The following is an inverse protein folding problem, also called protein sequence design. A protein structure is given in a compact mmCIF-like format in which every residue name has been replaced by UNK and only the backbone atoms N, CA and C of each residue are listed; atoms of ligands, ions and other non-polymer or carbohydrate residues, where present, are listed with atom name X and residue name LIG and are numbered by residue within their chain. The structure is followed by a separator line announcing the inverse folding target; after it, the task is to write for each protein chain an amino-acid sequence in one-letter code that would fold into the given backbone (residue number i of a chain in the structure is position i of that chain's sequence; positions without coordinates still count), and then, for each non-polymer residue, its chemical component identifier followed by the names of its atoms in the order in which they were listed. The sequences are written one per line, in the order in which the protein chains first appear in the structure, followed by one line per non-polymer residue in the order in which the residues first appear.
data_IF_988672306320
#
_entry.id   IF_988672306320
#
_cell.length_a   1.000
_cell.length_b   1.000
_cell.length_c   1.000
_cell.angle_alpha   90.00
_cell.angle_beta   90.00
_cell.angle_gamma   90.00
#
_symmetry.space_group_name_H-M   'P 1'
#
loop_
_entity.id
_entity.type
_entity.pdbx_description
1 polymer ?
#
# COMPACT_ATOMS: atom_id res chain seq x y z
N UNK A 1 11.91 6.64 -23.74
CA UNK A 1 12.73 6.56 -22.27
C UNK A 1 11.65 6.28 -21.01
N UNK A 2 11.31 5.62 -20.88
CA UNK A 2 10.88 4.98 -19.34
C UNK A 2 11.98 5.62 -18.61
N UNK A 3 11.04 6.51 -17.67
CA UNK A 3 12.03 7.07 -16.59
C UNK A 3 12.19 5.71 -15.58
N UNK A 4 13.17 4.76 -15.50
CA UNK A 4 13.09 4.40 -14.54
C UNK A 4 13.30 4.72 -12.87
N UNK A 5 12.43 5.04 -12.55
CA UNK A 5 12.24 5.39 -11.00
C UNK A 5 13.23 5.13 -10.61
N UNK A 6 13.90 5.58 -9.19
CA UNK A 6 14.83 4.98 -8.24
C UNK A 6 13.79 4.14 -7.75
N UNK A 7 13.13 4.22 -6.90
CA UNK A 7 11.88 3.55 -6.27
C UNK A 7 11.77 2.02 -6.59
N UNK A 8 11.93 1.65 -8.01
CA UNK A 8 11.63 0.37 -8.53
C UNK A 8 12.79 -0.46 -8.56
N UNK A 9 13.85 0.44 -8.23
CA UNK A 9 15.46 -0.25 -8.36
C UNK A 9 15.18 -1.14 -6.76
N UNK A 10 15.07 0.05 -5.79
CA UNK A 10 14.85 -0.41 -4.10
C UNK A 10 13.70 -1.61 -3.77
N UNK A 11 12.64 -1.59 -4.71
CA UNK A 11 11.52 -2.48 -4.22
C UNK A 11 12.23 -3.45 -4.90
N UNK A 12 12.78 -4.27 -5.19
CA UNK A 12 13.75 -4.89 -5.95
C UNK A 12 14.72 -5.80 -5.13
N UNK A 13 15.69 -4.56 -4.65
CA UNK A 13 16.29 -4.65 -3.42
C UNK A 13 15.79 -5.62 -2.18
N UNK A 14 14.41 -4.67 -1.94
CA UNK A 14 14.12 -5.22 -0.43
C UNK A 14 13.08 -6.61 -0.76
N UNK A 15 12.82 -6.70 -1.93
CA UNK A 15 12.08 -7.58 -2.13
C UNK A 15 13.02 -9.14 -2.12
N UNK A 16 14.12 -9.08 -3.23
CA UNK A 16 15.41 -9.86 -2.44
C UNK A 16 15.83 -9.91 -1.04
N UNK A 17 16.07 -9.20 -0.77
CA UNK A 17 16.61 -9.27 1.49
C UNK A 17 15.30 -9.61 1.86
N UNK A 18 14.00 -9.46 1.61
CA UNK A 18 12.81 -10.11 1.84
C UNK A 18 13.05 -11.67 1.44
N UNK A 19 13.32 -11.94 0.76
CA UNK A 19 13.15 -13.15 0.16
C UNK A 19 14.23 -14.58 0.97
N UNK A 20 15.44 -13.73 1.09
CA UNK A 20 16.22 -14.52 1.84
C UNK A 20 16.36 -14.32 3.62
N UNK A 21 15.76 -13.65 4.28
CA UNK A 21 15.26 -13.33 5.39
C UNK A 21 13.84 -14.37 6.19
N UNK A 22 12.83 -14.70 4.96
CA UNK A 22 12.39 -15.08 5.14
C UNK A 22 12.53 -17.02 4.78
N UNK A 23 12.96 -17.08 4.07
CA UNK A 23 13.68 -18.42 3.34
C UNK A 23 14.60 -18.77 4.95
N UNK A 24 15.17 -18.52 5.18
CA UNK A 24 16.07 -18.53 6.56
C UNK A 24 15.80 -18.63 7.91
N UNK A 25 14.33 -17.94 8.36
CA UNK A 25 13.55 -18.14 9.42
C UNK A 25 12.66 -19.29 9.44
N UNK A 26 12.23 -19.90 7.93
CA UNK A 26 11.66 -20.51 7.51
C UNK A 26 12.50 -22.35 7.84
N UNK A 27 13.68 -22.09 7.28
CA UNK A 27 14.77 -23.20 7.41
C UNK A 27 14.90 -23.45 8.72
N UNK A 28 15.58 -22.50 9.72
CA UNK A 28 15.19 -22.38 11.22
C UNK A 28 14.38 -23.23 11.83
N UNK A 29 13.30 -23.12 11.33
CA UNK A 29 11.75 -23.30 11.68
C UNK A 29 11.96 -24.87 11.35
N UNK A 30 12.88 -25.69 10.75
CA UNK A 30 12.33 -27.07 10.04
C UNK A 30 11.08 -26.37 9.10
N UNK A 31 10.68 -25.50 8.21
CA UNK A 31 9.61 -25.30 7.31
C UNK A 31 10.34 -25.47 6.18
N UNK A 32 10.58 -26.43 5.37
CA UNK A 32 11.15 -26.61 3.69
C UNK A 32 9.80 -26.17 2.91
N UNK A 33 9.79 -24.69 2.60
CA UNK A 33 8.92 -23.87 1.61
C UNK A 33 9.98 -22.90 0.90
N UNK A 34 9.43 -22.97 -0.53
CA UNK A 34 10.11 -21.98 -1.48
C UNK A 34 9.99 -20.28 -1.33
N UNK A 35 10.91 -19.70 -1.01
CA UNK A 35 9.99 -18.27 -1.21
C UNK A 35 10.72 -17.37 -2.48
N UNK A 36 9.42 -16.71 -3.22
CA UNK A 36 9.87 -16.36 -4.50
C UNK A 36 8.84 -14.92 -4.71
N UNK A 37 10.10 -14.25 -5.13
CA UNK A 37 9.54 -12.41 -5.35
C UNK A 37 9.36 -12.58 -6.78
N UNK A 38 8.13 -11.99 -6.74
CA UNK A 38 7.30 -11.65 -7.83
C UNK A 38 7.26 -10.23 -8.27
N UNK A 39 8.15 -9.53 -9.46
CA UNK A 39 8.12 -7.95 -9.62
C UNK A 39 6.68 -7.80 -10.08
N UNK A 40 5.97 -6.91 -9.34
CA UNK A 40 4.06 -6.60 -9.33
C UNK A 40 3.99 -5.23 -10.56
N UNK A 41 3.64 -5.53 -11.37
CA UNK A 41 2.91 -4.17 -12.47
C UNK A 41 1.13 -3.99 -11.81
N UNK A 42 0.71 -2.74 -11.54
CA UNK A 42 -0.57 -2.36 -11.28
C UNK A 42 -1.13 -1.22 -12.03
N UNK A 43 -2.29 -2.04 -12.94
CA UNK A 43 -3.01 -1.22 -13.61
C UNK A 43 -3.80 -0.49 -12.70
N UNK A 44 -3.61 0.99 -13.27
CA UNK A 44 -4.72 2.27 -12.86
C UNK A 44 -5.23 2.82 -13.38
N UNK A 45 -6.11 3.49 -13.24
CA UNK A 45 -7.50 4.27 -14.27
C UNK A 45 -6.64 5.84 -14.72
N UNK A 46 -5.95 5.78 -15.81
CA UNK A 46 -5.51 6.89 -16.78
C UNK A 46 -6.47 8.35 -16.22
N UNK A 47 -7.76 7.70 -15.94
CA UNK A 47 -8.94 9.38 -15.44
C UNK A 47 -8.85 9.38 -13.92
N UNK A 48 -8.44 8.57 -12.80
CA UNK A 48 -8.21 8.77 -11.61
C UNK A 48 -7.86 10.07 -11.46
N UNK A 49 -8.73 10.53 -10.30
CA UNK A 49 -8.60 12.09 -10.12
C UNK A 49 -7.78 12.24 -9.51
N UNK A 50 -7.06 11.47 -8.75
CA UNK A 50 -5.49 11.33 -8.12
C UNK A 50 -4.68 12.44 -9.30
N UNK A 51 -4.28 12.02 -10.37
CA UNK A 51 -3.76 12.86 -11.49
C UNK A 51 -3.93 14.04 -11.83
N UNK A 52 -5.06 14.58 -11.07
CA UNK A 52 -5.44 15.56 -11.32
C UNK A 52 -5.54 16.57 -10.14
N UNK A 53 -5.35 16.26 -8.98
CA UNK A 53 -5.38 16.41 -7.60
C UNK A 53 -4.08 15.47 -6.99
N UNK A 54 -2.66 15.79 -7.04
CA UNK A 54 -1.60 14.93 -6.58
C UNK A 54 -2.19 15.16 -4.84
N UNK A 55 -2.23 14.57 -4.05
CA UNK A 55 -2.04 14.54 -2.56
C UNK A 55 -0.96 13.99 -1.92
N UNK A 56 -0.44 12.33 -1.94
CA UNK A 56 0.90 11.85 -1.81
C UNK A 56 1.84 12.39 -1.16
N UNK A 57 2.31 13.00 -0.27
CA UNK A 57 3.69 13.32 0.02
C UNK A 57 4.74 12.51 0.11
N UNK A 58 5.87 12.68 -0.69
CA UNK A 58 6.92 12.11 -1.15
C UNK A 58 8.13 13.22 -0.55
N UNK A 59 9.33 12.15 0.07
CA UNK A 59 10.80 12.90 0.45
C UNK A 59 10.61 13.69 2.15
N UNK A 60 11.66 14.48 1.96
CA UNK A 60 11.49 15.26 3.41
C UNK A 60 10.92 16.99 3.46
N UNK A 61 11.17 17.68 3.94
CA UNK A 61 10.23 18.70 4.17
C UNK A 61 11.69 19.52 2.98
N UNK A 62 11.18 20.71 2.58
CA UNK A 62 11.93 21.42 1.53
C UNK A 62 11.53 23.25 2.18
N UNK A 63 13.10 23.70 1.76
CA UNK A 63 12.65 25.54 1.78
C UNK A 63 12.23 26.05 0.65
N UNK A 64 11.24 27.26 0.90
CA UNK A 64 11.04 27.52 -0.02
C UNK A 64 11.73 27.59 -1.59
N UNK A 65 13.05 27.70 -1.40
CA UNK A 65 13.63 28.22 -2.72
C UNK A 65 13.76 26.83 -3.41
N UNK A 66 14.11 25.44 -2.23
CA UNK A 66 14.25 24.33 -3.00
C UNK A 66 12.67 23.81 -3.56
N UNK A 67 11.66 24.31 -2.89
CA UNK A 67 10.04 23.91 -3.60
C UNK A 67 9.56 24.82 -4.65
N UNK A 68 10.13 25.82 -4.98
CA UNK A 68 10.42 26.91 -6.24
C UNK A 68 11.11 26.21 -7.44
N UNK A 69 12.27 25.71 -7.28
CA UNK A 69 13.11 25.19 -8.11
C UNK A 69 12.16 23.55 -8.28
N UNK A 70 11.95 22.66 -7.75
CA UNK A 70 10.68 21.77 -7.62
C UNK A 70 9.34 21.78 -8.76
N UNK A 71 8.70 23.21 -8.54
CA UNK A 71 7.96 23.25 -9.81
C UNK A 71 8.30 23.96 -10.53
N UNK A 72 9.40 24.76 -10.99
CA UNK A 72 10.06 24.98 -12.44
C UNK A 72 10.40 23.72 -12.89
N UNK A 73 10.71 22.67 -12.29
CA UNK A 73 10.78 21.04 -12.86
C UNK A 73 9.58 20.66 -13.16
N UNK A 74 8.56 21.00 -12.61
CA UNK A 74 6.74 20.72 -12.88
C UNK A 74 6.34 19.83 -12.23
N UNK A 75 6.97 19.67 -10.55
CA UNK A 75 6.73 18.40 -10.20
C UNK A 75 5.74 19.78 -8.88
N UNK A 76 4.61 18.72 -8.06
CA UNK A 76 3.72 19.34 -7.66
C UNK A 76 4.25 19.67 -5.94
N UNK A 77 4.14 20.61 -5.43
CA UNK A 77 4.35 20.85 -4.23
C UNK A 77 3.41 21.82 -3.16
N UNK A 78 3.39 21.09 -2.20
CA UNK A 78 2.43 21.66 -1.06
C UNK A 78 2.98 22.65 0.16
N UNK A 79 2.62 23.40 0.80
CA UNK A 79 2.89 24.13 2.16
C UNK A 79 2.42 23.24 3.12
N UNK A 80 3.17 22.71 4.26
CA UNK A 80 2.30 22.43 5.97
C UNK A 80 3.06 23.46 6.65
N UNK A 81 2.30 24.29 6.86
CA UNK A 81 2.18 25.89 8.16
C UNK A 81 3.31 24.81 9.04
N UNK A 82 3.94 25.98 8.80
CA UNK A 82 5.26 25.54 10.32
C UNK A 82 5.90 24.50 10.50
N UNK A 83 6.01 23.75 9.39
CA UNK A 83 6.56 22.77 8.76
C UNK A 83 7.66 23.01 7.34
N UNK A 84 7.24 23.36 6.53
CA UNK A 84 7.94 23.97 4.93
C UNK A 84 6.68 23.27 3.82
N UNK A 85 8.01 22.75 3.08
CA UNK A 85 7.17 22.13 1.63
C UNK A 85 7.75 20.90 1.55
N UNK A 86 6.76 20.42 0.69
CA UNK A 86 6.70 19.27 0.67
C UNK A 86 6.09 18.78 -0.94
N UNK A 87 6.87 17.54 -1.49
CA UNK A 87 6.48 17.06 -2.65
C UNK A 87 5.63 16.45 -2.86
N UNK A 88 4.28 16.41 -3.32
CA UNK A 88 3.66 15.67 -3.66
C UNK A 88 3.35 15.16 -4.88
N UNK A 89 2.78 13.69 -4.93
CA UNK A 89 2.47 13.13 -6.13
C UNK A 89 1.04 12.41 -6.37
N UNK A 90 0.86 11.53 -7.53
CA UNK A 90 -0.22 10.92 -7.43
C UNK A 90 -0.61 9.74 -7.04
N UNK A 91 -1.60 9.65 -6.45
CA UNK A 91 -1.84 7.97 -5.85
C UNK A 91 -3.16 7.85 -6.10
N UNK A 92 -3.35 6.99 -7.51
CA UNK A 92 -4.74 6.60 -8.36
C UNK A 92 -4.62 5.30 -7.31
N UNK A 93 -5.93 4.60 -7.37
CA UNK A 93 -6.74 3.51 -6.63
C UNK A 93 -5.88 2.36 -7.66
N UNK A 94 -5.63 0.88 -7.49
CA UNK A 94 -5.23 0.34 -8.20
C UNK A 94 -6.49 -0.31 -8.72
N UNK A 95 -6.82 -0.63 -9.87
CA UNK A 95 -7.67 -0.94 -10.67
C UNK A 95 -7.40 -2.83 -10.58
N UNK A 96 -6.37 -3.27 -10.98
CA UNK A 96 -5.81 -4.75 -11.99
C UNK A 96 -4.09 -5.02 -11.12
N UNK A 97 -4.08 -6.21 -10.87
CA UNK A 97 -2.46 -6.77 -10.26
C UNK A 97 -2.18 -7.40 -11.86
N UNK A 98 -1.18 -7.12 -12.13
CA UNK A 98 -0.45 -7.56 -13.91
C UNK A 98 -0.89 -9.31 -13.67
N UNK A 99 0.27 -9.58 -12.62
CA UNK A 99 1.26 -10.94 -12.54
C UNK A 99 0.02 -11.64 -11.27
N UNK A 100 -1.17 -11.66 -11.27
CA UNK A 100 -1.81 -11.91 -10.64
C UNK A 100 -1.78 -13.61 -10.63
N UNK A 101 -2.05 -14.04 -11.88
CA UNK A 101 -2.21 -15.35 -12.21
C UNK A 101 -0.93 -16.11 -12.01
N UNK A 102 0.53 -15.29 -12.00
CA UNK A 102 1.70 -15.97 -11.75
C UNK A 102 1.84 -16.30 -10.31
N UNK A 103 1.07 -15.22 -9.47
CA UNK A 103 1.38 -15.01 -7.85
C UNK A 103 0.19 -16.72 -7.56
N UNK A 104 -1.06 -16.74 -8.04
CA UNK A 104 -1.93 -17.96 -7.60
C UNK A 104 -1.14 -19.15 -8.02
N UNK A 105 -0.38 -19.39 -9.40
CA UNK A 105 0.19 -20.17 -9.56
C UNK A 105 1.32 -20.81 -8.54
N UNK A 106 2.13 -19.74 -8.03
CA UNK A 106 3.11 -19.86 -6.78
C UNK A 106 2.41 -20.21 -5.41
N UNK A 107 1.55 -20.19 -5.46
CA UNK A 107 0.60 -20.00 -3.95
C UNK A 107 0.22 -21.55 -4.53
N UNK A 108 -0.10 -21.74 -5.31
CA UNK A 108 -1.19 -23.46 -5.58
C UNK A 108 0.21 -24.23 -5.34
N UNK A 109 0.78 -23.97 -5.75
CA UNK A 109 2.16 -24.84 -5.31
C UNK A 109 3.17 -24.86 -3.68
N UNK A 110 2.56 -24.16 -2.72
CA UNK A 110 3.09 -23.70 -1.28
C UNK A 110 3.84 -23.44 -1.41
N UNK A 111 4.28 -22.25 -2.11
CA UNK A 111 5.27 -21.15 -1.87
C UNK A 111 4.76 -20.13 -0.90
N UNK A 112 5.56 -19.31 -0.45
CA UNK A 112 5.38 -18.18 0.20
C UNK A 112 5.82 -17.22 -1.41
N UNK A 113 5.00 -16.36 -1.32
CA UNK A 113 5.03 -15.34 -2.53
C UNK A 113 5.41 -13.80 -2.04
N UNK A 114 6.16 -13.24 -2.02
CA UNK A 114 6.23 -12.00 -2.13
C UNK A 114 6.28 -11.19 -3.24
N UNK A 115 4.90 -10.15 -3.32
CA UNK A 115 4.09 -9.04 -4.07
C UNK A 115 3.96 -8.21 -3.92
N UNK A 116 3.73 -7.03 -4.82
CA UNK A 116 3.18 -5.55 -4.77
C UNK A 116 4.05 -4.80 -3.70
N UNK A 117 5.41 -5.20 -3.13
CA UNK A 117 6.01 -4.57 -2.97
C UNK A 117 5.56 -2.93 -2.90
N UNK A 118 5.71 -2.00 -1.99
CA UNK A 118 5.40 -1.08 -1.93
C UNK A 118 4.03 -0.03 -2.74
N UNK A 119 2.95 -0.87 -2.77
CA UNK A 119 2.16 -0.52 -3.68
C UNK A 119 1.94 -1.37 -5.41
N UNK A 120 3.26 -2.05 -5.50
CA UNK A 120 3.70 -2.18 -6.63
C UNK A 120 4.14 -1.20 -8.03
N UNK A 121 4.55 -1.56 -8.95
CA UNK A 121 4.67 -0.60 -10.23
C UNK A 121 3.87 -0.19 -11.14
N UNK A 122 3.01 1.39 -10.90
CA UNK A 122 1.82 2.08 -10.95
C UNK A 122 1.57 1.75 -12.73
N UNK A 123 1.06 0.92 -14.09
CA UNK A 123 1.00 1.18 -15.20
C UNK A 123 0.25 1.43 -15.54
N UNK A 124 -0.10 2.24 -16.76
CA UNK A 124 -1.46 2.40 -17.45
C UNK A 124 -1.46 1.23 -18.60
N UNK A 125 -3.04 0.81 -19.01
CA UNK A 125 -3.16 0.24 -19.98
C UNK A 125 -3.35 0.34 -21.53
N UNK A 126 -2.55 0.52 -22.49
CA UNK A 126 -3.09 1.16 -23.56
C UNK A 126 -3.20 0.44 -24.26
N UNK A 127 -4.38 0.14 -25.25
CA UNK A 127 -4.37 -1.49 -26.49
C UNK A 127 -3.81 -2.99 -25.65
N UNK A 128 -2.00 -2.86 -26.40
CA UNK A 128 -1.57 -3.80 -25.94
C UNK A 128 -0.57 -4.03 -25.00
N UNK A 129 -0.16 -2.32 -24.77
CA UNK A 129 0.87 -2.26 -23.98
C UNK A 129 0.83 -1.72 -22.64
N UNK A 130 2.09 -2.11 -22.03
CA UNK A 130 1.95 -0.95 -20.26
C UNK A 130 2.66 0.03 -20.19
N UNK A 131 2.48 1.05 -19.65
CA UNK A 131 3.09 2.25 -19.65
C UNK A 131 3.19 2.31 -18.55
N UNK A 132 4.47 2.99 -17.88
CA UNK A 132 4.88 2.99 -16.59
C UNK A 132 4.02 4.75 -16.38
N UNK A 133 2.80 4.91 -15.00
CA UNK A 133 2.59 5.87 -14.53
C UNK A 133 3.50 6.64 -13.95
N UNK A 134 3.21 7.95 -14.30
CA UNK A 134 3.95 8.81 -13.04
C UNK A 134 3.49 8.99 -12.06
N UNK A 135 2.99 7.83 -10.80
CA UNK A 135 2.32 7.67 -9.92
C UNK A 135 3.05 6.72 -9.23
N UNK A 136 2.33 7.18 -7.54
CA UNK A 136 2.80 5.96 -6.33
C UNK A 136 1.15 5.31 -6.30
N UNK A 137 1.21 4.03 -5.77
CA UNK A 137 0.37 3.53 -5.17
C UNK A 137 -0.02 3.14 -3.50
N UNK A 138 -0.94 3.68 -2.88
CA UNK A 138 -0.98 3.28 -1.90
C UNK A 138 -1.19 1.66 -1.62
N UNK A 139 0.22 1.14 -0.99
CA UNK A 139 0.84 -0.25 -0.60
C UNK A 139 -0.62 -0.76 0.23
N UNK A 140 -1.28 -0.23 1.21
CA UNK A 140 -2.51 -1.46 2.01
C UNK A 140 -3.80 -1.39 1.11
N UNK A 141 -4.22 -0.50 -0.24
CA UNK A 141 -5.34 -0.71 -1.28
C UNK A 141 -4.56 -1.79 -2.33
N UNK A 142 -3.40 -1.77 -2.54
CA UNK A 142 -2.97 -2.73 -3.80
C UNK A 142 -2.60 -4.52 -2.82
N UNK A 143 -2.36 -4.11 -1.44
CA UNK A 143 -2.74 -5.04 -0.62
C UNK A 143 -4.17 -5.69 -0.30
N UNK A 144 -5.40 -5.13 -0.42
CA UNK A 144 -6.42 -5.75 -0.08
C UNK A 144 -6.83 -5.91 -1.67
N UNK A 145 -6.06 -5.53 -2.70
CA UNK A 145 -6.45 -5.61 -4.23
C UNK A 145 -5.85 -7.09 -4.30
N UNK A 146 -4.98 -7.46 -3.85
CA UNK A 146 -3.91 -8.52 -4.06
C UNK A 146 -4.72 -9.49 -2.84
N UNK A 147 -5.09 -9.52 -1.40
CA UNK A 147 -5.89 -10.57 -1.40
C UNK A 147 -6.99 -10.47 -1.53
N UNK A 148 -8.19 -10.03 -2.17
CA UNK A 148 -9.20 -10.39 -3.24
C UNK A 148 -8.68 -11.34 -4.48
N UNK A 149 -7.54 -10.98 -5.07
CA UNK A 149 -7.47 -11.72 -6.11
C UNK A 149 -6.83 -12.93 -5.75
N UNK A 150 -5.94 -13.40 -4.68
CA UNK A 150 -5.96 -14.57 -4.05
C UNK A 150 -6.67 -15.64 -3.05
N UNK A 151 -8.10 -14.69 -3.51
CA UNK A 151 -9.11 -15.23 -2.40
C UNK A 151 -8.57 -15.65 -1.25
N UNK A 152 -7.92 -14.70 -0.37
CA UNK A 152 -7.64 -14.83 0.69
C UNK A 152 -8.83 -14.88 1.75
N UNK A 153 -8.67 -15.99 3.31
CA UNK A 153 -9.09 -15.35 4.06
C UNK A 153 -9.13 -14.55 4.75
N UNK A 154 -7.63 -13.85 5.09
CA UNK A 154 -7.71 -13.07 6.14
C UNK A 154 -6.27 -12.10 5.47
N UNK A 155 -7.10 -10.65 5.71
CA UNK A 155 -5.68 -9.86 5.73
C UNK A 155 -4.93 -8.81 6.41
N UNK A 156 -3.53 -9.45 6.80
CA UNK A 156 -3.44 -8.52 7.99
C UNK A 156 -2.41 -7.64 7.74
N UNK A 157 -2.79 -6.46 8.22
CA UNK A 157 -1.78 -5.19 8.59
C UNK A 157 -0.63 -5.05 9.31
N UNK A 158 0.66 -4.80 9.10
CA UNK A 158 1.15 -4.43 10.21
C UNK A 158 1.09 -2.84 10.46
N UNK A 159 1.68 -2.64 11.63
CA UNK A 159 1.71 -0.76 11.86
C UNK A 159 2.45 -0.92 12.65
N UNK A 160 2.52 0.74 12.98
CA UNK A 160 3.49 1.02 13.66
C UNK A 160 2.92 1.39 15.53
N UNK A 161 1.48 1.64 15.30
CA UNK A 161 0.80 1.52 16.67
C UNK A 161 -0.06 0.26 17.16
N UNK A 162 -0.10 0.29 18.84
CA UNK A 162 -0.32 -1.28 19.09
C UNK A 162 -1.51 -1.34 19.04
N UNK A 163 -2.38 -0.22 19.46
CA UNK A 163 -4.05 -0.62 18.59
C UNK A 163 -4.25 0.63 18.15
N UNK A 164 -5.33 0.11 16.87
CA UNK A 164 -5.74 1.69 16.41
C UNK A 164 -7.08 2.38 17.14
N UNK A 165 -6.75 3.82 17.64
CA UNK A 165 -8.04 4.33 18.58
C UNK A 165 -8.59 5.34 17.43
N UNK A 166 -10.21 5.66 18.29
CA UNK A 166 -10.70 6.87 18.10
C UNK A 166 -10.34 8.02 18.78
N UNK A 167 -11.07 9.33 18.49
CA UNK A 167 -10.49 10.15 19.21
C UNK A 167 -9.31 10.91 19.69
N UNK A 168 -8.35 9.77 18.93
CA UNK A 168 -6.63 10.15 18.75
C UNK A 168 -6.33 11.38 19.92
N UNK A 169 -5.84 11.17 21.01
CA UNK A 169 -5.12 12.34 21.24
C UNK A 169 -6.28 13.41 22.44
N UNK A 170 -7.46 12.97 22.53
CA UNK A 170 -8.72 13.86 22.85
C UNK A 170 -9.05 12.82 24.37
N UNK A 171 -10.07 13.63 25.28
CA UNK A 171 -10.30 13.20 26.40
C UNK A 171 -10.91 11.74 26.45
N UNK A 172 -11.61 11.49 24.89
CA UNK A 172 -12.89 10.84 24.98
C UNK A 172 -11.69 9.45 24.05
N UNK A 173 -10.73 9.43 24.00
CA UNK A 173 -9.96 9.00 23.41
C UNK A 173 -10.61 7.21 23.74
N UNK A 174 -10.75 6.19 22.89
CA UNK A 174 -10.81 4.73 22.71
C UNK A 174 -10.48 4.24 21.84
N UNK A 175 -10.05 2.96 22.69
CA UNK A 175 -9.14 2.02 21.35
C UNK A 175 -9.91 0.89 20.93
N UNK A 176 -9.92 0.63 19.78
CA UNK A 176 -10.81 -0.57 19.18
C UNK A 176 -10.24 -1.63 19.07
N UNK A 177 -11.65 -2.47 19.48
CA UNK A 177 -11.06 -4.05 19.45
C UNK A 177 -11.67 -4.71 18.09
N UNK A 178 -12.32 -5.49 18.19
CA UNK A 178 -12.91 -5.92 17.18
C UNK A 178 -14.62 -4.82 16.63
N UNK A 179 -14.59 -5.00 15.68
CA UNK A 179 -15.77 -4.04 14.74
C UNK A 179 -15.86 -4.22 13.36
N UNK A 180 -16.99 -4.33 13.19
CA UNK A 180 -17.78 -4.98 11.85
C UNK A 180 -17.55 -3.78 10.88
N UNK A 181 -17.48 -3.89 9.55
CA UNK A 181 -17.66 -3.00 8.80
C UNK A 181 -17.80 -1.77 8.56
N UNK A 182 -19.59 -1.97 8.79
CA UNK A 182 -20.44 -1.39 9.09
C UNK A 182 -19.63 -0.22 10.08
N UNK A 183 -19.41 -0.32 11.10
CA UNK A 183 -19.08 0.27 12.24
C UNK A 183 -17.36 1.25 11.69
N UNK A 184 -16.53 0.34 10.96
CA UNK A 184 -15.80 1.04 10.53
C UNK A 184 -15.87 2.00 9.39
N UNK A 185 -16.36 1.93 8.54
CA UNK A 185 -17.26 2.95 7.60
C UNK A 185 -17.66 4.21 8.58
N UNK A 186 -18.69 3.87 9.09
CA UNK A 186 -19.18 4.69 10.30
C UNK A 186 -17.98 6.16 10.73
N UNK A 187 -16.99 5.38 11.49
CA UNK A 187 -15.58 6.20 12.32
C UNK A 187 -14.60 6.54 10.62
N UNK A 188 -14.88 5.82 10.05
CA UNK A 188 -14.23 6.61 8.70
C UNK A 188 -14.53 8.29 8.38
N UNK A 189 -16.08 7.88 7.90
CA UNK A 189 -16.98 9.01 7.70
C UNK A 189 -16.54 10.40 7.94
N UNK A 190 -16.97 9.73 9.97
CA UNK A 190 -16.78 10.98 10.98
C UNK A 190 -14.73 11.52 11.37
N UNK A 191 -13.99 10.99 10.39
CA UNK A 191 -13.21 11.56 10.11
C UNK A 191 -11.82 11.12 11.11
N UNK A 192 -12.22 9.93 11.95
CA UNK A 192 -11.27 9.06 13.36
C UNK A 192 -9.88 8.86 12.83
N UNK A 193 -9.64 8.99 11.47
CA UNK A 193 -8.35 8.05 11.13
C UNK A 193 -7.61 9.12 10.12
N UNK A 194 -6.47 9.42 10.64
CA UNK A 194 -5.39 10.03 9.58
C UNK A 194 -5.45 9.40 8.18
N UNK A 195 -5.58 10.83 7.10
CA UNK A 195 -5.87 10.13 5.39
C UNK A 195 -4.41 9.78 4.68
N UNK A 196 -3.37 10.08 5.38
CA UNK A 196 -2.45 9.68 4.82
C UNK A 196 -1.54 8.18 5.51
N UNK A 197 -2.17 7.56 6.37
CA UNK A 197 -1.72 6.93 7.26
C UNK A 197 -2.76 5.63 7.49
N UNK A 198 -3.37 5.51 8.20
CA UNK A 198 -4.78 4.86 8.99
C UNK A 198 -5.97 4.49 8.05
N UNK A 199 -6.59 5.81 7.87
CA UNK A 199 -7.62 5.79 6.40
C UNK A 199 -7.25 4.70 5.00
N UNK A 200 -6.12 4.90 4.45
CA UNK A 200 -6.06 3.80 3.43
C UNK A 200 -5.78 2.21 3.86
N UNK A 201 -6.02 1.91 5.30
CA UNK A 201 -5.59 0.60 5.86
C UNK A 201 -6.93 0.23 5.85
N UNK A 202 -7.66 1.18 6.37
CA UNK A 202 -9.01 1.04 7.04
C UNK A 202 -10.02 0.81 5.91
N UNK A 203 -9.71 1.32 4.65
CA UNK A 203 -10.27 1.57 3.18
C UNK A 203 -9.96 -0.11 2.67
N UNK A 204 -8.58 -0.59 2.85
CA UNK A 204 -8.40 -1.76 2.35
C UNK A 204 -8.97 -3.03 2.95
N UNK A 205 -9.03 -2.96 4.03
CA UNK A 205 -9.69 -4.23 5.11
C UNK A 205 -11.18 -3.59 5.10
N UNK A 206 -11.82 -2.65 4.72
CA UNK A 206 -13.15 -2.93 4.90
C UNK A 206 -13.46 -3.22 3.49
N UNK A 207 -13.13 -3.24 2.01
CA UNK A 207 -12.89 -3.25 0.55
C UNK A 207 -13.19 -4.99 0.61
N UNK A 208 -11.65 -5.82 1.45
CA UNK A 208 -11.86 -6.84 1.46
C UNK A 208 -12.39 -7.56 2.13
N UNK A 209 -13.26 -7.31 3.04
CA UNK A 209 -14.23 -8.13 3.96
C UNK A 209 -15.28 -8.03 3.35
N UNK A 210 -15.83 -7.04 2.72
CA UNK A 210 -17.01 -6.80 2.39
C UNK A 210 -17.19 -7.92 0.67
N UNK A 211 -16.30 -7.97 0.14
CA UNK A 211 -16.26 -9.25 -1.31
C UNK A 211 -16.91 -10.50 -0.77
N UNK A 212 -16.58 -11.10 0.43
CA UNK A 212 -16.55 -12.34 0.59
C UNK A 212 -17.37 -12.09 2.08
N UNK A 213 -18.12 -13.36 2.12
CA UNK A 213 -18.51 -13.34 3.84
C UNK A 213 -17.62 -14.65 4.48
N UNK A 214 -17.03 -13.95 5.43
CA UNK A 214 -16.07 -14.80 6.42
C UNK A 214 -14.83 -14.26 6.36
N UNK A 215 -14.04 -13.34 5.74
CA UNK A 215 -12.99 -12.67 5.45
C UNK A 215 -12.92 -11.97 7.05
N UNK A 216 -11.65 -12.03 7.35
CA UNK A 216 -11.80 -10.99 8.36
C UNK A 216 -10.25 -10.01 8.23
N UNK A 217 -10.24 -8.79 8.38
CA UNK A 217 -8.82 -8.02 8.41
C UNK A 217 -8.65 -8.07 9.80
N UNK A 218 -6.93 -8.01 10.25
CA UNK A 218 -6.43 -7.54 11.40
C UNK A 218 -5.26 -6.87 11.67
N UNK A 219 -5.32 -5.41 12.23
CA UNK A 219 -3.98 -4.48 12.42
C UNK A 219 -3.26 -4.46 13.60
N UNK A 220 -1.86 -4.57 13.47
CA UNK A 220 -1.48 -5.04 14.46
C UNK A 220 0.51 -4.33 14.32
N UNK A 221 0.72 -4.36 15.60
CA UNK A 221 2.39 -4.07 15.51
C UNK A 221 3.06 -5.44 15.68
N UNK A 222 2.78 -6.26 15.96
CA UNK A 222 3.36 -7.40 15.95
C UNK A 222 2.79 -8.49 16.09
N UNK A 223 3.47 -9.57 15.31
CA UNK A 223 2.72 -10.95 15.41
C UNK A 223 3.39 -11.59 16.96
N UNK A 224 2.37 -12.10 18.02
CA UNK A 224 2.95 -12.82 19.19
C UNK A 224 3.48 -14.62 18.05
N UNK A 225 5.07 -14.72 17.95
CA UNK A 225 4.80 -16.43 18.27
C UNK A 225 4.33 -16.91 19.38
#
# INVERSE_FOLDING_TARGET
RMSRGLGDVYKRQIGYDLQNGIREELMNRGIYRTVSTVLTQVIVDPYDEAFYTPTKVLGRYMSAEEANEERKKGNYVIEEAGKGFRRVVSAPHPVKIVELDAVNALLDADQVVIAAGGGGIPVLEQDNHLKGASAVIEKDLTAGKLAEGVDADQLIILTSVEQVCINLGKDNEEKLGEISATQAKEYMEQGHFGVYNMLPKFQAAVDFVEEREGRTAVSYTHLRA
#
